data_IF_452225799819
#
_entry.id   IF_452225799819
#
_cell.length_a   1.000
_cell.length_b   1.000
_cell.length_c   1.000
_cell.angle_alpha   90.00
_cell.angle_beta   90.00
_cell.angle_gamma   90.00
#
_symmetry.space_group_name_H-M   'P 1'
#
loop_
_entity.id
_entity.type
_entity.pdbx_description
1 polymer ?
#
# COMPACT_ATOMS: atom_id res chain seq x y z
N UNK A 1 -33.94 27.23 9.62
CA UNK A 1 -33.55 26.19 9.18
C UNK A 1 -33.43 24.79 9.68
N UNK A 2 -33.93 23.92 8.86
CA UNK A 2 -34.59 22.73 9.81
C UNK A 2 -32.96 22.03 10.34
N UNK A 3 -32.95 21.36 11.19
CA UNK A 3 -31.95 20.86 11.98
C UNK A 3 -31.59 19.30 10.58
N UNK A 4 -29.77 19.13 11.12
CA UNK A 4 -29.52 18.01 10.61
C UNK A 4 -29.91 16.42 10.60
N UNK A 5 -30.56 16.58 11.98
CA UNK A 5 -31.40 15.83 13.03
C UNK A 5 -32.21 15.06 12.08
N UNK A 6 -33.01 16.30 10.93
CA UNK A 6 -34.62 16.12 10.61
C UNK A 6 -34.37 15.73 9.33
N UNK A 7 -32.97 14.92 8.82
CA UNK A 7 -33.12 14.97 7.84
C UNK A 7 -33.28 13.01 7.68
N UNK A 8 -33.87 12.26 6.30
CA UNK A 8 -33.65 10.61 6.10
C UNK A 8 -32.46 10.32 6.24
N UNK A 9 -31.88 9.52 6.74
CA UNK A 9 -29.96 8.65 6.66
C UNK A 9 -30.45 7.74 5.96
N UNK A 10 -29.91 7.66 4.20
CA UNK A 10 -30.51 6.54 3.55
C UNK A 10 -28.92 5.95 3.94
N UNK A 11 -28.66 4.44 4.34
CA UNK A 11 -28.00 3.83 4.22
C UNK A 11 -27.11 3.31 2.67
N UNK A 12 -25.81 3.70 2.31
CA UNK A 12 -25.56 4.01 0.77
C UNK A 12 -25.72 2.10 0.35
N UNK A 13 -26.39 2.47 -0.79
CA UNK A 13 -26.63 1.03 -1.18
C UNK A 13 -25.26 0.50 -1.47
N UNK A 14 -24.51 -0.70 -0.82
CA UNK A 14 -23.51 -1.20 -1.37
C UNK A 14 -22.86 -2.15 -2.11
N UNK A 15 -23.29 -2.56 -3.24
CA UNK A 15 -23.03 -3.24 -4.04
C UNK A 15 -22.30 -4.43 -4.15
N UNK A 16 -21.06 -3.82 -3.51
CA UNK A 16 -19.97 -4.53 -3.38
C UNK A 16 -19.63 -5.11 -2.10
N UNK A 17 -20.16 -5.49 -0.89
CA UNK A 17 -19.97 -5.96 0.60
C UNK A 17 -18.30 -5.74 0.49
N UNK A 18 -17.66 -4.69 1.27
CA UNK A 18 -16.22 -4.11 0.16
C UNK A 18 -15.18 -5.06 1.07
N UNK A 19 -15.95 -5.82 2.30
CA UNK A 19 -15.55 -6.77 3.21
C UNK A 19 -15.01 -8.03 2.59
N UNK A 20 -15.75 -8.45 1.57
CA UNK A 20 -16.13 -9.74 0.99
C UNK A 20 -15.04 -9.83 -0.56
N UNK A 21 -14.95 -8.83 -0.98
CA UNK A 21 -14.21 -8.52 -2.39
C UNK A 21 -12.97 -7.83 -2.40
N UNK A 22 -12.42 -6.68 -1.78
CA UNK A 22 -11.43 -6.25 -1.57
C UNK A 22 -10.23 -7.45 -0.60
N UNK A 23 -11.30 -7.98 0.51
CA UNK A 23 -10.14 -8.99 1.37
C UNK A 23 -9.97 -9.87 0.72
N UNK A 24 -10.53 -10.94 -0.44
CA UNK A 24 -9.47 -11.61 -1.19
C UNK A 24 -8.48 -10.83 -1.77
N UNK A 25 -8.00 -10.01 -2.77
CA UNK A 25 -7.31 -9.22 -3.22
C UNK A 25 -6.02 -8.54 -1.85
N UNK A 26 -6.84 -7.87 -0.68
CA UNK A 26 -5.97 -7.76 0.33
C UNK A 26 -4.90 -9.17 0.95
N UNK A 27 -6.21 -10.35 1.01
CA UNK A 27 -5.05 -11.69 1.41
C UNK A 27 -4.27 -12.21 0.49
N UNK A 28 -3.95 -12.01 -0.75
CA UNK A 28 -3.35 -12.49 -1.84
C UNK A 28 -1.72 -11.05 -2.34
N UNK A 29 -1.89 -10.31 -1.68
CA UNK A 29 -1.08 -9.71 -1.10
C UNK A 29 -0.23 -9.84 0.11
N UNK A 30 -1.36 -10.15 0.99
CA UNK A 30 -0.43 -10.82 2.25
C UNK A 30 0.03 -12.37 2.26
N UNK A 31 -0.29 -12.90 1.05
CA UNK A 31 0.26 -14.07 1.05
C UNK A 31 1.57 -14.27 0.01
N UNK A 32 1.51 -13.19 -0.52
CA UNK A 32 2.58 -13.32 -2.08
C UNK A 32 4.18 -13.19 -1.11
N UNK A 33 4.78 -13.21 -2.03
CA UNK A 33 6.59 -13.33 -1.45
C UNK A 33 6.82 -11.98 -0.56
N UNK A 34 7.96 -12.47 -0.14
CA UNK A 34 8.93 -11.37 0.48
C UNK A 34 9.91 -10.96 -0.22
N UNK A 35 10.27 -9.35 -0.73
CA UNK A 35 11.28 -9.16 -1.30
C UNK A 35 11.90 -8.52 -0.81
N UNK A 36 13.34 -7.75 -1.10
CA UNK A 36 14.05 -6.82 -0.22
C UNK A 36 13.29 -5.51 -1.13
N UNK A 37 13.64 -4.22 -0.38
CA UNK A 37 13.23 -3.66 -1.10
C UNK A 37 14.72 -2.33 -1.69
N UNK A 38 14.42 -2.17 -3.08
CA UNK A 38 13.31 -2.58 -4.04
C UNK A 38 13.74 -3.96 -4.49
N UNK A 39 12.86 -4.86 -4.76
CA UNK A 39 12.66 -5.62 -5.54
C UNK A 39 13.64 -5.40 -7.10
N UNK A 40 13.83 -7.19 -7.67
CA UNK A 40 14.46 -7.02 -9.26
C UNK A 40 13.12 -6.42 -9.88
N UNK A 41 13.52 -6.33 -10.80
CA UNK A 41 12.88 -5.12 -11.99
C UNK A 41 11.46 -5.63 -12.31
N UNK A 42 10.27 -5.36 -12.29
CA UNK A 42 9.53 -6.38 -13.05
C UNK A 42 8.28 -5.07 -13.82
N UNK A 43 7.16 -5.55 -14.95
CA UNK A 43 6.27 -4.87 -15.18
C UNK A 43 4.93 -5.31 -14.37
N UNK A 44 4.06 -4.12 -14.13
CA UNK A 44 3.04 -4.28 -13.16
C UNK A 44 2.50 -3.06 -12.61
N UNK A 45 1.23 -2.91 -12.32
CA UNK A 45 0.75 -1.52 -11.54
C UNK A 45 0.00 -2.47 -10.16
N UNK A 46 -0.39 -1.90 -9.55
CA UNK A 46 -0.65 -2.21 -7.98
C UNK A 46 -0.71 -1.67 -6.76
N UNK A 47 -0.65 -2.65 -5.67
CA UNK A 47 -0.37 -2.22 -4.29
C UNK A 47 0.71 -3.06 -3.96
N UNK A 48 1.39 -2.10 -2.96
CA UNK A 48 2.14 -2.52 -2.03
C UNK A 48 2.30 -2.37 -0.77
N UNK A 49 2.88 -3.14 -0.20
CA UNK A 49 3.34 -3.07 1.39
C UNK A 49 4.60 -3.14 2.19
N UNK A 50 5.25 -2.09 3.17
CA UNK A 50 6.62 -2.22 3.41
C UNK A 50 6.73 -2.95 4.98
N UNK A 51 7.83 -3.39 4.95
CA UNK A 51 7.87 -4.10 6.32
C UNK A 51 9.33 -3.48 6.88
N UNK A 52 9.05 -3.27 8.05
CA UNK A 52 10.64 -2.97 9.19
C UNK A 52 11.02 -4.21 9.90
N UNK A 53 11.94 -4.66 10.04
CA UNK A 53 13.08 -5.18 11.01
C UNK A 53 13.83 -5.26 11.52
N UNK A 54 14.66 -3.69 10.91
CA UNK A 54 15.49 -3.22 12.26
C UNK A 54 15.72 -3.18 13.59
N UNK A 55 16.62 -2.46 14.02
CA UNK A 55 16.39 -2.08 15.48
C UNK A 55 16.34 -0.08 16.28
N UNK A 56 15.79 0.02 14.82
CA UNK A 56 15.56 1.98 15.28
C UNK A 56 14.32 1.48 16.44
N UNK A 57 14.90 2.03 17.65
CA UNK A 57 13.79 2.30 18.78
C UNK A 57 12.61 2.32 18.74
N UNK A 58 12.01 3.69 17.92
CA UNK A 58 10.81 3.82 17.31
C UNK A 58 10.12 2.81 16.58
N UNK A 59 10.75 2.19 16.25
CA UNK A 59 9.77 0.71 15.51
C UNK A 59 9.93 -0.20 16.21
N UNK A 60 10.90 -0.82 17.82
CA UNK A 60 10.82 -1.90 18.05
C UNK A 60 9.68 -3.11 18.07
N UNK A 61 8.68 -2.65 18.49
CA UNK A 61 7.07 -3.33 18.51
C UNK A 61 6.97 -3.89 16.77
N UNK A 62 7.72 -3.05 16.25
CA UNK A 62 6.71 -3.52 14.30
C UNK A 62 7.97 -4.14 14.27
N UNK A 63 9.33 -4.12 14.44
CA UNK A 63 10.45 -5.33 14.02
C UNK A 63 10.06 -6.65 14.56
N UNK A 64 9.77 -6.33 16.06
CA UNK A 64 9.30 -8.00 16.70
C UNK A 64 7.95 -8.71 16.09
N UNK A 65 7.54 -7.97 15.66
CA UNK A 65 6.50 -8.38 15.10
C UNK A 65 6.48 -9.09 13.08
N UNK A 66 7.78 -8.68 13.36
CA UNK A 66 8.09 -8.71 11.69
C UNK A 66 9.39 -9.41 11.40
N UNK A 67 10.19 -9.82 12.08
CA UNK A 67 11.22 -11.00 12.17
C UNK A 67 11.19 -12.08 11.81
N UNK A 68 11.73 -13.00 12.13
CA UNK A 68 11.51 -14.38 11.90
C UNK A 68 10.75 -14.69 10.30
N UNK A 69 10.71 -14.06 9.69
CA UNK A 69 9.96 -14.81 8.26
C UNK A 69 7.93 -14.18 8.34
N UNK A 70 8.15 -13.89 9.47
CA UNK A 70 6.48 -13.50 10.24
C UNK A 70 5.84 -12.04 9.16
N UNK A 71 6.57 -11.26 9.13
CA UNK A 71 6.04 -10.34 8.48
C UNK A 71 4.42 -9.62 9.03
N UNK A 72 4.35 -9.32 9.65
CA UNK A 72 2.70 -9.34 10.14
C UNK A 72 1.75 -8.23 10.09
N UNK A 73 2.79 -6.85 10.31
CA UNK A 73 2.25 -5.71 10.08
C UNK A 73 3.44 -4.74 9.09
N UNK A 74 2.76 -4.54 8.38
CA UNK A 74 3.41 -3.06 7.51
C UNK A 74 3.61 -2.19 8.26
N UNK A 75 5.12 -1.13 7.74
CA UNK A 75 4.86 0.34 8.29
C UNK A 75 4.65 1.10 7.27
N UNK A 76 3.97 0.79 6.23
CA UNK A 76 3.77 1.66 4.76
C UNK A 76 2.57 0.66 3.97
N UNK A 77 1.99 1.54 3.65
CA UNK A 77 1.15 0.50 2.40
C UNK A 77 0.66 1.55 1.07
N UNK A 78 0.58 1.20 0.36
CA UNK A 78 0.45 2.26 -0.93
C UNK A 78 0.47 1.30 -2.66
N UNK A 79 0.32 2.15 -3.25
CA UNK A 79 0.07 2.14 -4.16
C UNK A 79 0.52 2.62 -5.70
N UNK A 80 0.58 2.14 -7.00
CA UNK A 80 1.22 2.70 -7.92
C UNK A 80 0.20 2.25 -9.22
N UNK A 81 -0.20 3.33 -10.27
CA UNK A 81 -0.96 3.47 -11.24
C UNK A 81 -0.42 3.65 -11.98
N UNK A 82 -0.80 2.74 -13.56
CA UNK A 82 -0.43 3.21 -14.85
C UNK A 82 -0.67 5.05 -15.02
N UNK A 83 0.06 5.82 -15.64
CA UNK A 83 -0.07 6.79 -16.04
C UNK A 83 -1.15 6.94 -17.46
N UNK A 84 -1.66 5.94 -18.38
CA UNK A 84 -2.45 5.97 -18.79
C UNK A 84 -4.15 5.94 -18.27
N UNK A 85 -4.42 5.32 -16.65
CA UNK A 85 -5.38 5.53 -16.15
C UNK A 85 -5.87 6.58 -15.72
N UNK A 86 -5.60 7.43 -15.76
CA UNK A 86 -6.01 8.38 -15.22
C UNK A 86 -6.77 9.41 -16.65
N UNK A 87 -6.90 8.79 -17.73
CA UNK A 87 -7.64 9.44 -19.16
C UNK A 87 -8.64 8.33 -19.34
N UNK A 88 -9.27 8.06 -18.33
CA UNK A 88 -10.21 6.75 -18.30
C UNK A 88 -10.28 6.15 -19.59
N UNK A 89 -9.04 5.09 -20.15
CA UNK A 89 -9.36 4.57 -20.95
C UNK A 89 -9.96 2.98 -19.86
N UNK A 90 -11.26 2.35 -19.99
CA UNK A 90 -11.65 1.28 -19.44
C UNK A 90 -11.64 0.77 -20.59
N UNK A 91 -10.51 -0.09 -20.51
CA UNK A 91 -10.14 -1.26 -21.63
C UNK A 91 -8.94 -2.32 -20.81
N UNK A 92 -9.65 -3.55 -21.40
CA UNK A 92 -8.43 -4.63 -20.78
C UNK A 92 -7.30 -4.45 -21.41
N UNK A 93 -6.43 -3.69 -22.21
CA UNK A 93 -5.49 -3.38 -22.45
C UNK A 93 -4.75 -1.75 -22.08
N UNK A 94 -4.79 -1.53 -21.12
CA UNK A 94 -3.62 -0.60 -20.40
C UNK A 94 -2.24 -1.07 -19.91
N UNK A 95 -1.60 -1.16 -20.42
CA UNK A 95 0.09 -1.55 -20.04
C UNK A 95 0.59 -0.77 -19.53
N UNK A 96 0.67 -1.52 -18.26
CA UNK A 96 0.61 -1.15 -16.39
C UNK A 96 1.83 -0.68 -16.46
N UNK A 97 3.33 -0.98 -17.69
CA UNK A 97 4.53 -0.42 -17.60
C UNK A 97 5.24 -0.79 -16.26
N UNK A 98 6.06 -0.39 -15.65
CA UNK A 98 6.97 -0.83 -14.79
C UNK A 98 6.24 0.60 -13.46
N UNK A 99 5.12 0.66 -13.52
CA UNK A 99 4.84 1.78 -12.18
C UNK A 99 5.07 1.29 -11.01
N UNK A 100 4.83 0.20 -10.41
CA UNK A 100 4.62 -0.36 -9.21
C UNK A 100 6.22 -0.61 -8.89
N UNK A 101 7.12 -1.20 -10.10
CA UNK A 101 8.44 -1.55 -9.60
C UNK A 101 9.16 -0.08 -9.21
N UNK A 102 8.98 1.11 -10.08
CA UNK A 102 9.45 2.45 -9.85
C UNK A 102 9.01 2.91 -8.71
N UNK A 103 7.66 2.63 -8.39
CA UNK A 103 7.29 3.27 -6.99
C UNK A 103 8.05 3.23 -5.62
N UNK A 104 8.17 1.46 -6.05
CA UNK A 104 8.85 0.74 -4.92
C UNK A 104 10.40 1.31 -4.95
N UNK A 105 11.33 1.59 -6.12
CA UNK A 105 12.78 2.07 -6.12
C UNK A 105 12.74 3.75 -5.65
N UNK A 106 11.46 4.49 -5.79
CA UNK A 106 11.23 5.62 -5.54
C UNK A 106 11.60 6.27 -3.49
N UNK A 107 10.73 5.05 -2.73
CA UNK A 107 10.62 4.49 -1.93
C UNK A 107 12.12 4.24 -1.17
N UNK A 108 12.81 3.07 -1.77
CA UNK A 108 14.17 2.74 -1.70
C UNK A 108 15.18 3.91 -1.05
N UNK A 109 14.86 4.74 -2.17
CA UNK A 109 15.92 5.88 -2.33
C UNK A 109 15.24 6.66 -1.31
N UNK A 110 13.84 7.42 -0.51
CA UNK A 110 14.07 7.89 0.05
C UNK A 110 14.05 7.39 1.48
N UNK A 111 14.56 6.23 1.81
CA UNK A 111 14.79 5.40 2.65
C UNK A 111 16.80 5.62 2.88
N UNK A 112 17.16 5.32 1.59
CA UNK A 112 18.31 5.83 1.68
C UNK A 112 18.74 6.77 1.83
N UNK A 113 17.92 8.19 1.71
CA UNK A 113 18.77 9.35 1.80
C UNK A 113 18.18 9.70 3.60
N UNK A 114 17.51 9.08 4.33
CA UNK A 114 17.32 8.70 5.86
C UNK A 114 19.03 8.48 6.76
N UNK A 115 19.15 9.20 7.63
CA UNK A 115 20.29 9.01 8.23
C UNK A 115 20.25 8.37 9.62
N UNK A 116 18.78 7.71 10.29
CA UNK A 116 18.19 6.90 10.80
C UNK A 116 17.84 5.57 10.54
N UNK A 117 17.81 4.96 9.24
CA UNK A 117 16.73 3.95 8.96
C UNK A 117 18.03 3.49 7.69
N UNK A 118 18.44 2.49 8.16
CA UNK A 118 18.63 1.39 6.72
C UNK A 118 18.35 0.80 5.92
N UNK A 119 18.63 0.86 4.48
CA UNK A 119 17.07 -0.20 3.51
C UNK A 119 17.62 -1.55 3.46
N UNK A 120 18.78 -2.03 3.83
CA UNK A 120 18.75 -3.41 4.51
C UNK A 120 18.02 -3.86 5.64
N UNK A 121 17.22 -3.10 6.20
CA UNK A 121 15.89 -3.63 7.24
C UNK A 121 14.83 -3.43 6.46
N UNK A 122 14.62 -3.31 5.44
CA UNK A 122 13.08 -3.06 4.70
C UNK A 122 12.82 -3.99 4.16
N UNK A 123 11.73 -4.63 3.96
CA UNK A 123 11.24 -5.62 2.72
C UNK A 123 10.13 -5.38 2.28
N UNK A 124 9.36 -5.68 1.27
CA UNK A 124 8.11 -5.05 0.37
C UNK A 124 7.25 -6.79 0.52
N UNK A 125 6.26 -6.69 0.26
CA UNK A 125 5.25 -7.26 -0.68
C UNK A 125 4.58 -6.23 -1.35
N UNK A 126 4.12 -6.84 -2.91
CA UNK A 126 3.85 -6.36 -4.17
C UNK A 126 2.73 -7.20 -4.78
N UNK A 127 1.74 -6.41 -5.21
CA UNK A 127 0.83 -7.39 -6.07
C UNK A 127 0.36 -6.64 -7.26
N UNK A 128 0.45 -7.08 -8.57
CA UNK A 128 -0.24 -6.48 -9.65
C UNK A 128 -1.60 -6.77 -10.01
N UNK A 129 -2.43 -5.67 -10.33
CA UNK A 129 -4.02 -5.90 -10.03
C UNK A 129 -4.47 -4.78 -11.15
N UNK A 130 -5.94 -5.15 -11.51
CA UNK A 130 -6.61 -4.62 -12.62
C UNK A 130 -7.00 -3.06 -11.76
N UNK A 131 -6.69 -2.01 -12.50
CA UNK A 131 -6.86 -0.82 -11.79
C UNK A 131 -8.07 0.13 -11.04
N UNK A 132 -8.96 -1.03 -10.88
CA UNK A 132 -10.26 -0.42 -10.94
C UNK A 132 -9.78 -1.27 -9.03
N UNK A 133 -9.06 -2.62 -8.89
CA UNK A 133 -8.83 -3.05 -7.51
C UNK A 133 -8.00 -1.99 -6.66
N UNK A 134 -7.13 -1.25 -7.62
CA UNK A 134 -6.16 -0.85 -6.64
C UNK A 134 -6.87 0.32 -5.95
N UNK A 135 -7.47 1.06 -5.72
CA UNK A 135 -7.75 2.20 -4.43
C UNK A 135 -8.26 1.21 -3.47
N UNK A 136 -9.08 0.60 -3.87
CA UNK A 136 -10.07 -0.31 -3.05
C UNK A 136 -8.85 -1.10 -1.61
N UNK A 137 -8.17 -2.08 -2.28
CA UNK A 137 -7.46 -2.82 -1.66
C UNK A 137 -5.77 -2.33 -0.84
N UNK A 138 -5.59 -1.32 -1.36
CA UNK A 138 -5.09 0.02 -0.72
C UNK A 138 -5.62 0.28 0.58
N UNK A 139 -6.98 0.90 0.50
CA UNK A 139 -7.58 1.57 1.65
C UNK A 139 -8.14 0.56 2.69
N UNK A 140 -8.07 -0.70 2.15
CA UNK A 140 -8.72 -1.76 3.25
C UNK A 140 -7.38 -2.37 3.89
N UNK A 141 -6.59 -2.49 3.24
CA UNK A 141 -4.96 -2.56 4.19
C UNK A 141 -4.47 -1.44 5.05
N UNK A 142 -4.47 -0.33 4.11
CA UNK A 142 -4.88 1.00 5.66
C UNK A 142 -5.72 0.81 6.85
N UNK A 143 -6.91 0.01 6.52
CA UNK A 143 -7.66 0.94 7.69
C UNK A 143 -7.50 -0.88 8.75
N UNK A 144 -7.14 -2.12 7.89
CA UNK A 144 -6.53 -3.34 8.38
C UNK A 144 -5.21 -3.19 9.43
N UNK A 145 -4.25 -2.18 9.14
CA UNK A 145 -3.15 -2.48 9.82
C UNK A 145 -2.67 -1.31 10.49
N UNK A 146 -3.27 0.03 9.90
CA UNK A 146 -3.10 1.25 10.20
C UNK A 146 -1.62 1.48 10.16
N UNK A 147 -1.16 1.78 9.30
CA UNK A 147 0.42 1.69 9.44
C UNK A 147 0.82 3.09 10.16
N UNK A 148 2.32 2.91 10.42
CA UNK A 148 2.31 4.40 11.19
C UNK A 148 2.78 5.37 10.24
N UNK A 149 3.26 5.05 8.76
CA UNK A 149 3.56 5.96 7.84
C UNK A 149 2.46 6.55 6.92
N UNK A 150 1.00 6.20 7.39
CA UNK A 150 -0.32 6.02 6.17
C UNK A 150 -0.96 6.89 7.66
N UNK A 151 -0.46 6.95 8.69
CA UNK A 151 -1.68 7.51 9.99
C UNK A 151 -1.35 8.28 10.59
N UNK A 152 -0.13 8.03 11.24
CA UNK A 152 0.81 8.96 12.10
C UNK A 152 1.24 9.82 11.91
N UNK A 153 2.28 9.44 10.88
CA UNK A 153 3.49 10.16 10.33
C UNK A 153 3.15 10.09 9.11
N UNK A 154 3.03 11.37 8.59
CA UNK A 154 2.12 11.78 7.12
C UNK A 154 3.61 11.88 6.86
N UNK A 155 3.80 11.80 4.92
CA UNK A 155 4.71 12.54 4.46
C UNK A 155 5.57 11.93 3.12
N UNK A 156 5.67 10.39 3.93
CA UNK A 156 6.30 9.24 3.31
C UNK A 156 6.06 9.09 1.53
N UNK A 157 4.72 9.01 1.68
CA UNK A 157 3.78 8.78 0.63
C UNK A 157 4.10 10.34 -0.83
N UNK A 158 4.43 11.17 -0.33
CA UNK A 158 4.96 12.23 -1.24
C UNK A 158 5.99 12.32 -2.33
N UNK A 159 5.71 12.48 -3.49
CA UNK A 159 6.65 13.22 -4.15
C UNK A 159 6.91 14.38 -3.94
N UNK A 160 7.79 14.80 -4.35
CA UNK A 160 8.75 16.78 -4.43
C UNK A 160 8.11 17.31 -4.99
N UNK A 161 7.16 18.23 -4.78
CA UNK A 161 6.71 19.28 -5.21
C UNK A 161 6.90 20.26 -6.60
#
# INVERSE_FOLDING_TARGET
MAKKSDYPVFEPFNPLDKRHLGASVANALLESDIYPLPPEPFIGAGVYALYYVGDFPAYEVLAEVNRNGEYACPIYVGKAVPDGARKGGQGDDVDPGTALFKRLTDHAKSVEAATNLDLADFRCRFLSVDDIWIPLTESLLIERFKPVWNRVLDGFGNHDP
#
